data_IF_161829795012
#
_entry.id   IF_161829795012
#
_cell.length_a   1.000
_cell.length_b   1.000
_cell.length_c   1.000
_cell.angle_alpha   90.00
_cell.angle_beta   90.00
_cell.angle_gamma   90.00
#
_symmetry.space_group_name_H-M   'P 1'
#
loop_
_entity.id
_entity.type
_entity.pdbx_description
1 polymer ?
#
# COMPACT_ATOMS: atom_id res chain seq x y z
N UNK A 1 20.49 8.69 4.12
CA UNK A 1 18.99 8.71 4.28
C UNK A 1 19.19 7.95 5.30
N UNK A 2 18.46 8.73 6.47
CA UNK A 2 18.05 7.14 7.50
C UNK A 2 16.96 6.36 7.13
N UNK A 3 16.76 5.16 7.74
CA UNK A 3 15.62 4.18 7.42
C UNK A 3 14.17 4.74 8.06
N UNK A 4 13.07 4.70 7.23
CA UNK A 4 11.93 5.34 7.63
C UNK A 4 10.99 4.40 8.44
N UNK A 5 10.97 3.21 7.96
CA UNK A 5 10.44 2.20 8.45
C UNK A 5 11.15 0.95 9.05
N UNK A 6 11.17 0.43 10.06
CA UNK A 6 11.65 -0.38 10.87
C UNK A 6 10.87 -2.03 11.20
N UNK A 7 11.65 -2.96 11.20
CA UNK A 7 10.87 -4.31 11.59
C UNK A 7 12.21 -4.84 12.39
N UNK A 8 11.71 -5.55 13.92
CA UNK A 8 12.29 -6.05 14.53
C UNK A 8 14.33 -5.21 14.57
N UNK A 9 13.95 -3.97 14.45
CA UNK A 9 15.01 -3.17 14.11
C UNK A 9 15.74 -3.29 13.01
N UNK A 10 15.59 -3.82 12.16
CA UNK A 10 15.72 -3.77 10.74
C UNK A 10 15.34 -3.14 9.79
N UNK A 11 15.74 -1.78 9.14
CA UNK A 11 15.32 -1.12 8.42
C UNK A 11 14.53 -2.00 6.92
N UNK A 12 13.56 -1.84 6.88
CA UNK A 12 12.83 -2.60 5.84
C UNK A 12 12.16 -1.32 4.73
N UNK A 13 12.75 0.10 4.93
CA UNK A 13 11.77 1.16 4.59
C UNK A 13 11.79 0.42 3.00
N UNK A 14 12.83 0.32 2.05
CA UNK A 14 13.03 -0.19 0.54
C UNK A 14 11.90 -1.04 0.39
N UNK A 15 12.03 -2.14 1.01
CA UNK A 15 10.60 -3.19 0.88
C UNK A 15 9.29 -2.45 1.56
N UNK A 16 9.44 -1.65 1.95
CA UNK A 16 7.93 -0.71 2.21
C UNK A 16 7.63 -0.06 0.57
N UNK A 17 8.44 0.48 0.42
CA UNK A 17 8.62 1.40 -1.22
C UNK A 17 8.32 0.48 -2.49
N UNK A 18 8.73 -0.28 -2.16
CA UNK A 18 8.70 -1.27 -3.48
C UNK A 18 6.86 -2.16 -3.01
N UNK A 19 6.70 -1.91 -2.41
CA UNK A 19 5.41 -2.63 -2.13
C UNK A 19 4.52 -1.33 -2.48
N UNK A 20 4.55 -0.58 -1.77
CA UNK A 20 3.66 0.86 -2.54
C UNK A 20 3.65 0.68 -3.80
N UNK A 21 4.98 0.87 -4.62
CA UNK A 21 5.10 1.13 -5.98
C UNK A 21 4.38 -0.15 -6.95
N UNK A 22 4.42 -0.98 -6.58
CA UNK A 22 3.41 -2.26 -6.73
C UNK A 22 2.01 -2.05 -6.75
N UNK A 23 1.58 -1.84 -5.76
CA UNK A 23 -0.10 -1.74 -5.40
C UNK A 23 -0.62 -0.08 -5.98
N UNK A 24 0.37 0.36 -6.28
CA UNK A 24 -0.36 1.79 -6.83
C UNK A 24 -0.24 1.27 -8.82
N UNK A 25 0.82 0.38 -9.29
CA UNK A 25 0.53 0.07 -10.45
C UNK A 25 -0.56 -0.84 -10.92
N UNK A 26 -0.92 -1.97 -9.88
CA UNK A 26 -2.17 -2.74 -9.50
C UNK A 26 -3.19 -1.65 -9.80
N UNK A 27 -3.42 -0.49 -9.36
CA UNK A 27 -4.82 0.19 -8.97
C UNK A 27 -4.78 1.43 -9.91
N UNK A 28 -3.59 1.42 -10.68
CA UNK A 28 -3.51 2.48 -12.33
C UNK A 28 -3.97 1.38 -13.15
N UNK A 29 -3.62 0.01 -12.89
CA UNK A 29 -4.76 -0.89 -14.43
C UNK A 29 -5.35 -1.40 -14.08
N UNK A 30 -6.13 -1.62 -13.00
CA UNK A 30 -7.55 -2.20 -12.60
C UNK A 30 -8.33 -0.91 -12.34
N UNK A 31 -8.12 -0.24 -12.53
CA UNK A 31 -8.99 1.05 -12.38
C UNK A 31 -8.68 2.47 -13.58
N UNK A 32 -8.28 2.12 -14.20
CA UNK A 32 -8.01 3.18 -15.58
C UNK A 32 -7.91 4.59 -15.10
N UNK A 33 -6.44 4.62 -14.03
CA UNK A 33 -6.04 5.64 -13.24
C UNK A 33 -4.72 6.29 -13.91
N UNK A 34 -4.28 7.22 -14.26
CA UNK A 34 -3.26 7.93 -13.93
C UNK A 34 -2.20 8.04 -12.79
N UNK A 35 -0.96 7.68 -12.72
CA UNK A 35 -0.23 7.43 -11.92
C UNK A 35 -0.26 8.10 -10.30
N UNK A 36 -0.65 9.53 -10.86
CA UNK A 36 -1.26 10.68 -9.92
C UNK A 36 -2.67 10.88 -8.89
N UNK A 37 -3.31 10.25 -9.90
CA UNK A 37 -4.61 9.82 -9.15
C UNK A 37 -4.60 8.59 -8.40
N UNK A 38 -3.90 7.08 -9.02
CA UNK A 38 -3.88 6.09 -8.31
C UNK A 38 -2.95 6.33 -7.02
N UNK A 39 -1.96 7.36 -6.99
CA UNK A 39 -1.28 7.13 -6.00
C UNK A 39 -1.83 8.09 -4.99
N UNK A 40 -2.87 9.22 -4.94
CA UNK A 40 -3.25 9.79 -4.15
C UNK A 40 -4.51 8.94 -3.56
N UNK A 41 -5.24 8.60 -4.19
CA UNK A 41 -6.50 7.48 -3.85
C UNK A 41 -5.74 6.39 -3.07
N UNK A 42 -4.67 5.82 -3.08
CA UNK A 42 -3.85 5.19 -2.46
C UNK A 42 -3.66 5.57 -1.35
N UNK A 43 -2.87 6.84 -1.32
CA UNK A 43 -2.23 7.17 -0.47
C UNK A 43 -3.30 8.21 1.04
N UNK A 44 -4.44 8.21 1.08
CA UNK A 44 -5.59 8.89 1.54
C UNK A 44 -6.38 7.26 1.86
N UNK A 45 -5.61 5.86 2.02
CA UNK A 45 -6.62 5.10 2.30
C UNK A 45 -6.46 4.14 3.54
N UNK A 46 -6.88 3.59 4.16
CA UNK A 46 -6.60 3.27 5.24
C UNK A 46 -5.88 1.72 5.29
N UNK A 47 -6.28 0.97 4.06
CA UNK A 47 -5.23 0.29 3.71
C UNK A 47 -3.41 0.89 3.78
N UNK A 48 -3.16 1.85 2.81
CA UNK A 48 -1.59 2.49 3.38
C UNK A 48 -1.62 2.66 4.73
N UNK A 49 -2.44 3.53 5.30
CA UNK A 49 -2.14 3.29 6.82
C UNK A 49 -1.34 2.66 7.50
N UNK A 50 -2.39 1.25 7.11
CA UNK A 50 -2.44 0.10 7.48
C UNK A 50 -1.05 -0.71 7.47
N UNK A 51 -0.56 -0.38 5.85
CA UNK A 51 0.61 -0.45 5.03
C UNK A 51 2.27 -0.04 6.02
N UNK A 52 2.03 0.98 6.61
CA UNK A 52 3.35 1.56 7.31
C UNK A 52 3.03 1.59 9.22
N UNK A 53 1.99 0.70 9.00
CA UNK A 53 2.40 -0.15 10.43
C UNK A 53 3.06 -1.21 10.20
N UNK A 54 4.25 -1.48 10.82
CA UNK A 54 5.42 -2.39 10.84
C UNK A 54 5.15 -3.69 11.03
N UNK A 55 4.64 -3.64 12.41
CA UNK A 55 3.77 -4.77 12.98
C UNK A 55 2.77 -5.56 12.59
N UNK A 56 2.15 -5.06 11.95
CA UNK A 56 1.27 -5.99 11.01
C UNK A 56 1.48 -6.88 10.45
N UNK A 57 2.34 -6.83 9.94
CA UNK A 57 2.97 -7.13 8.68
C UNK A 57 2.75 -7.43 7.68
N UNK A 58 1.96 -6.55 7.25
CA UNK A 58 1.18 -6.60 6.06
C UNK A 58 2.58 -6.36 4.58
N UNK A 59 3.23 -5.64 4.84
CA UNK A 59 4.54 -5.63 3.98
C UNK A 59 4.82 -6.43 3.69
N UNK A 60 4.99 -7.61 3.66
CA UNK A 60 5.34 -9.15 3.50
C UNK A 60 4.79 -10.09 2.63
N UNK A 61 3.24 -9.31 2.38
CA UNK A 61 2.12 -9.64 1.66
C UNK A 61 2.41 -9.17 0.19
N UNK A 62 1.61 -10.32 -0.47
CA UNK A 62 1.85 -9.63 -2.11
C UNK A 62 1.27 -8.51 -2.71
N UNK A 63 1.16 -7.59 -3.12
CA UNK A 63 1.14 -6.58 -3.70
C UNK A 63 -0.75 -6.48 -3.99
N UNK A 64 -0.75 -7.78 -4.86
CA UNK A 64 -2.32 -8.37 -5.09
C UNK A 64 -3.24 -8.25 -3.82
N UNK A 65 -2.51 -8.94 -2.70
CA UNK A 65 -3.08 -9.04 -1.35
C UNK A 65 -3.59 -7.63 -1.47
N UNK A 66 -2.92 -7.19 -0.61
CA UNK A 66 -2.70 -5.34 -0.16
C UNK A 66 -3.83 -4.72 -1.72
N UNK A 67 -4.16 -4.66 -2.85
CA UNK A 67 -4.19 -4.24 -3.25
C UNK A 67 -5.75 -4.51 -3.65
N UNK A 68 -5.92 -5.70 -2.90
CA UNK A 68 -7.39 -6.40 -2.49
C UNK A 68 -8.48 -5.70 -1.46
N UNK A 69 -7.34 -5.80 -0.54
CA UNK A 69 -7.71 -5.11 0.92
C UNK A 69 -8.08 -3.68 0.54
N UNK A 70 -7.35 -2.95 -0.46
CA UNK A 70 -8.21 -1.47 -0.50
C UNK A 70 -9.17 -1.23 -1.14
N UNK A 71 -9.30 -2.08 -2.48
CA UNK A 71 -10.50 -2.66 -2.68
C UNK A 71 -11.51 -2.97 -2.37
N UNK A 72 -11.97 -4.03 -0.99
CA UNK A 72 -12.81 -4.10 0.00
C UNK A 72 -12.84 -3.26 0.65
N UNK A 73 -11.88 -2.06 1.24
CA UNK A 73 -12.38 -0.57 1.81
C UNK A 73 -13.14 0.26 0.74
N UNK A 74 -12.93 0.29 -0.47
CA UNK A 74 -13.47 1.19 -1.32
C UNK A 74 -15.23 0.48 -1.51
N UNK A 75 -15.32 -0.21 -1.35
CA UNK A 75 -16.81 -1.28 -1.27
C UNK A 75 -17.45 -0.74 -0.12
N UNK A 76 -16.39 -1.21 0.79
CA UNK A 76 -17.41 -0.62 2.43
C UNK A 76 -17.81 0.69 2.40
N UNK A 77 -17.06 1.62 1.89
CA UNK A 77 -17.22 3.42 2.09
C UNK A 77 -18.56 3.43 1.39
N UNK A 78 -18.85 2.59 0.09
CA UNK A 78 -20.41 2.68 -0.58
C UNK A 78 -21.34 2.21 0.08
N UNK A 79 -21.18 1.66 1.19
CA UNK A 79 -22.59 1.17 2.04
C UNK A 79 -23.00 1.96 2.39
#
# INVERSE_FOLDING_TARGET
MEGKYFFNGKDISMNLYIQIRDVIDIIMEKSNLSFPDAMGKFYHSKTYKALQNTENTLWAESAGYIADRYYEEQEEAQK
#
